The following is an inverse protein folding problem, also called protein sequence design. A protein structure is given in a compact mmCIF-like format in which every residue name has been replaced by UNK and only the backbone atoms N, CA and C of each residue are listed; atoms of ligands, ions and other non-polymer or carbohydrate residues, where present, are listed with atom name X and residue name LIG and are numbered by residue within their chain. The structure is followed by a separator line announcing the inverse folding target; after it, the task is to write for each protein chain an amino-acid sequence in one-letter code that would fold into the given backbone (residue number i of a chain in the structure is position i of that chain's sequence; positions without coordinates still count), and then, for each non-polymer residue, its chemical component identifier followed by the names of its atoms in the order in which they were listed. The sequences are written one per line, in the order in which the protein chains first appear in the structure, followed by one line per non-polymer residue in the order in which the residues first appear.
data_IF_779658771957
#
_entry.id   IF_779658771957
#
_cell.length_a   1.000
_cell.length_b   1.000
_cell.length_c   1.000
_cell.angle_alpha   90.00
_cell.angle_beta   90.00
_cell.angle_gamma   90.00
#
_symmetry.space_group_name_H-M   'P 1'
#
loop_
_entity.id
_entity.type
_entity.pdbx_description
1 polymer ?
#
# COMPACT_ATOMS: atom_id res chain seq x y z
N UNK A 1 17.32 8.97 -51.13
CA UNK A 1 15.97 10.01 -50.84
C UNK A 1 14.85 9.32 -52.30
N UNK A 2 14.93 10.17 -53.29
CA UNK A 2 14.35 10.31 -54.45
C UNK A 2 13.72 8.82 -54.73
N UNK A 3 15.10 7.89 -54.31
CA UNK A 3 15.19 6.28 -55.07
C UNK A 3 13.56 5.53 -53.98
N UNK A 4 14.33 5.65 -52.42
CA UNK A 4 13.07 5.39 -52.20
C UNK A 4 11.77 5.39 -51.94
N UNK A 5 11.88 6.76 -52.09
CA UNK A 5 10.44 7.45 -51.65
C UNK A 5 9.40 6.68 -53.03
N UNK A 6 10.32 6.23 -54.23
CA UNK A 6 9.64 5.90 -55.63
C UNK A 6 9.35 4.75 -55.45
N UNK A 7 10.51 3.79 -54.60
CA UNK A 7 10.41 2.57 -54.27
C UNK A 7 9.00 1.94 -53.15
N UNK A 8 8.84 3.17 -52.26
CA UNK A 8 7.13 2.98 -51.41
C UNK A 8 6.42 3.49 -51.95
N UNK A 9 6.36 4.65 -53.33
CA UNK A 9 4.96 4.37 -53.89
C UNK A 9 4.89 3.35 -54.73
N UNK A 10 5.75 2.69 -55.67
CA UNK A 10 5.31 1.41 -56.32
C UNK A 10 5.29 0.39 -55.19
N UNK A 11 5.60 0.06 -53.95
CA UNK A 11 4.99 -1.00 -53.04
C UNK A 11 3.71 -0.65 -53.09
N UNK A 12 3.38 0.60 -53.05
CA UNK A 12 1.92 0.91 -52.57
C UNK A 12 0.97 0.85 -53.93
N UNK A 13 1.24 0.96 -54.95
CA UNK A 13 0.53 0.38 -55.96
C UNK A 13 0.01 -0.93 -56.56
N UNK A 14 1.39 -1.56 -56.09
CA UNK A 14 1.60 -2.81 -56.15
C UNK A 14 0.60 -3.70 -55.13
N UNK A 15 0.24 -3.09 -54.03
CA UNK A 15 -0.37 -3.93 -52.80
C UNK A 15 -2.31 -3.88 -53.18
N UNK A 16 -2.24 -5.20 -53.04
CA UNK A 16 -3.53 -5.82 -53.38
C UNK A 16 -4.36 -6.64 -51.93
N UNK A 17 -5.08 -5.62 -51.98
CA UNK A 17 -6.07 -5.77 -50.55
C UNK A 17 -6.89 -7.31 -50.71
N UNK A 18 -6.72 -8.50 -50.21
CA UNK A 18 -7.43 -8.89 -50.50
C UNK A 18 -7.15 -10.29 -49.43
N UNK A 19 -8.02 -10.92 -48.56
CA UNK A 19 -7.86 -12.14 -47.49
C UNK A 19 -7.15 -13.11 -48.02
N UNK A 20 -6.74 -13.81 -48.99
CA UNK A 20 -5.55 -14.06 -49.33
C UNK A 20 -4.08 -13.74 -49.14
N UNK A 21 -4.22 -12.40 -49.39
CA UNK A 21 -2.56 -11.77 -49.28
C UNK A 21 -2.69 -11.64 -47.60
N UNK A 22 -3.46 -11.10 -46.91
CA UNK A 22 -3.49 -11.56 -45.31
C UNK A 22 -3.31 -12.72 -44.81
N UNK A 23 -3.65 -13.79 -45.44
CA UNK A 23 -3.11 -15.06 -45.13
C UNK A 23 -1.88 -15.30 -44.91
N UNK A 24 -1.28 -15.49 -46.14
CA UNK A 24 -0.12 -15.18 -46.71
C UNK A 24 1.22 -14.35 -46.00
N UNK A 25 0.38 -13.76 -45.44
CA UNK A 25 1.78 -12.35 -44.85
C UNK A 25 2.37 -13.03 -43.86
N UNK A 26 3.80 -13.22 -43.74
CA UNK A 26 4.71 -13.89 -43.08
C UNK A 26 5.62 -13.04 -42.54
N UNK A 27 6.69 -13.14 -41.77
CA UNK A 27 7.92 -12.05 -40.49
C UNK A 27 8.40 -12.01 -41.91
N UNK A 28 8.94 -12.26 -43.13
CA UNK A 28 9.68 -12.01 -43.99
C UNK A 28 9.10 -10.42 -44.64
N UNK A 29 7.60 -10.43 -44.57
CA UNK A 29 7.16 -9.41 -45.18
C UNK A 29 7.34 -7.93 -44.52
N UNK A 30 7.40 -8.03 -42.90
CA UNK A 30 7.32 -7.34 -42.20
C UNK A 30 9.16 -7.15 -41.67
N UNK A 31 10.20 -7.44 -42.23
CA UNK A 31 11.18 -7.60 -42.48
C UNK A 31 11.85 -6.45 -43.51
N UNK A 32 10.83 -6.59 -44.57
CA UNK A 32 11.07 -5.98 -45.60
C UNK A 32 10.62 -4.57 -45.27
N UNK A 33 9.34 -4.52 -44.82
CA UNK A 33 9.01 -2.89 -44.30
C UNK A 33 9.66 -2.34 -43.18
N UNK A 34 10.29 -2.86 -42.32
CA UNK A 34 11.15 -2.58 -41.11
C UNK A 34 12.26 -2.18 -42.39
N UNK A 35 12.82 -2.94 -42.64
CA UNK A 35 14.07 -2.88 -43.60
C UNK A 35 14.22 -1.17 -44.82
N UNK A 36 12.54 -0.66 -44.74
CA UNK A 36 12.42 0.44 -45.30
C UNK A 36 12.47 1.61 -44.15
N UNK A 37 11.81 1.44 -42.82
CA UNK A 37 11.65 2.24 -41.80
C UNK A 37 13.51 2.48 -41.33
N UNK A 38 14.21 1.53 -41.66
CA UNK A 38 15.71 2.15 -41.27
C UNK A 38 16.35 3.01 -42.39
N UNK A 39 16.10 2.55 -43.67
CA UNK A 39 16.52 3.30 -44.73
C UNK A 39 15.66 4.76 -44.60
N UNK A 40 14.49 4.69 -43.91
CA UNK A 40 13.90 6.64 -43.88
C UNK A 40 14.32 7.18 -43.14
N UNK A 41 15.19 6.43 -42.08
CA UNK A 41 15.89 6.98 -40.95
C UNK A 41 17.13 7.57 -41.15
N UNK A 42 18.19 6.53 -41.77
CA UNK A 42 19.39 7.12 -42.43
C UNK A 42 19.46 7.85 -43.36
N UNK A 43 18.29 8.41 -44.55
CA UNK A 43 18.20 9.30 -45.75
C UNK A 43 17.46 10.11 -45.23
N UNK A 44 17.03 10.58 -44.10
CA UNK A 44 16.47 11.98 -43.59
C UNK A 44 15.30 11.85 -44.20
N UNK A 45 14.45 10.67 -44.79
CA UNK A 45 13.15 10.97 -45.44
C UNK A 45 11.86 10.50 -44.93
N UNK A 46 11.72 10.75 -43.74
CA UNK A 46 10.98 10.06 -42.56
C UNK A 46 9.20 11.24 -43.37
N UNK A 47 9.56 12.38 -43.13
CA UNK A 47 8.15 12.84 -43.28
C UNK A 47 7.50 12.76 -44.78
N UNK A 48 8.57 12.96 -45.98
CA UNK A 48 7.88 12.54 -47.51
C UNK A 48 7.44 11.14 -47.32
N UNK A 49 7.51 9.91 -46.60
CA UNK A 49 7.39 8.77 -46.67
C UNK A 49 5.83 8.89 -45.95
N UNK A 50 5.90 9.35 -44.80
CA UNK A 50 4.97 9.38 -44.23
C UNK A 50 3.72 10.27 -44.65
N UNK A 51 3.81 11.34 -45.33
CA UNK A 51 3.24 11.78 -46.23
C UNK A 51 2.79 11.33 -47.49
N UNK A 52 3.54 10.23 -48.15
CA UNK A 52 2.85 9.59 -49.19
C UNK A 52 2.19 8.49 -48.82
N UNK A 53 2.63 7.90 -47.73
CA UNK A 53 1.69 6.87 -47.08
C UNK A 53 -0.17 7.23 -46.35
N UNK A 54 0.13 8.40 -45.74
CA UNK A 54 -1.27 9.57 -45.22
C UNK A 54 -2.19 9.66 -46.51
N UNK A 55 -1.53 10.25 -47.38
CA UNK A 55 -2.45 10.17 -48.88
C UNK A 55 -3.33 8.87 -49.69
N UNK A 56 -1.95 7.87 -49.19
CA UNK A 56 -2.53 6.52 -49.59
C UNK A 56 -3.77 6.07 -48.93
N UNK A 57 -3.69 6.31 -47.58
CA UNK A 57 -4.93 6.36 -46.90
C UNK A 57 -6.08 6.57 -46.83
N UNK A 58 -5.72 8.09 -47.49
CA UNK A 58 -7.12 8.65 -48.02
C UNK A 58 -8.44 8.14 -48.86
N UNK A 59 -7.66 7.07 -49.66
CA UNK A 59 -8.11 6.47 -50.39
C UNK A 59 -8.10 4.61 -49.97
N UNK A 60 -7.25 4.47 -49.49
CA UNK A 60 -6.72 2.88 -49.05
C UNK A 60 -6.64 2.34 -47.39
N UNK A 61 -7.55 2.57 -46.65
CA UNK A 61 -8.11 3.06 -45.26
C UNK A 61 -7.20 1.83 -44.90
N UNK A 62 -7.01 0.39 -45.42
CA UNK A 62 -6.67 -0.82 -44.61
C UNK A 62 -5.44 -1.30 -45.26
N UNK A 63 -4.78 -0.20 -46.09
CA UNK A 63 -3.56 -0.54 -46.98
C UNK A 63 -2.44 -0.95 -45.58
N UNK A 64 -1.79 -2.39 -45.73
CA UNK A 64 -0.71 -2.84 -44.93
C UNK A 64 0.37 -1.90 -44.87
N UNK A 65 0.94 -1.95 -45.62
CA UNK A 65 2.16 -1.19 -45.75
C UNK A 65 1.96 0.30 -45.37
N UNK A 66 0.86 0.56 -46.02
CA UNK A 66 0.98 2.63 -45.60
C UNK A 66 0.63 2.90 -44.40
N UNK A 67 -0.34 1.73 -43.47
CA UNK A 67 -0.29 1.79 -41.63
C UNK A 67 0.38 1.50 -41.40
N UNK A 68 1.21 0.09 -41.61
CA UNK A 68 2.90 0.51 -40.67
C UNK A 68 3.90 1.39 -40.68
N UNK A 69 4.39 1.47 -42.23
CA UNK A 69 5.53 2.40 -42.79
C UNK A 69 4.77 4.11 -42.27
N UNK A 70 3.52 4.64 -42.03
CA UNK A 70 3.13 5.87 -41.26
C UNK A 70 3.18 5.69 -39.92
N UNK A 71 2.93 4.42 -39.58
CA UNK A 71 2.66 4.02 -38.20
C UNK A 71 4.17 4.36 -37.65
N UNK A 72 5.22 3.57 -37.56
CA UNK A 72 6.53 3.45 -37.42
C UNK A 72 7.24 4.70 -37.78
N UNK A 73 7.15 5.02 -39.02
CA UNK A 73 8.06 6.30 -39.00
C UNK A 73 7.37 7.64 -38.32
N UNK A 74 6.04 7.51 -37.61
CA UNK A 74 5.24 8.39 -36.59
C UNK A 74 5.91 8.01 -35.23
N UNK A 75 6.38 7.13 -35.00
CA UNK A 75 6.77 6.40 -33.67
C UNK A 75 8.26 7.19 -33.53
N UNK A 76 9.53 6.87 -34.44
CA UNK A 76 10.30 7.07 -34.50
C UNK A 76 10.63 8.75 -34.59
N UNK A 77 9.41 9.49 -34.96
CA UNK A 77 9.58 10.70 -34.64
C UNK A 77 9.25 11.26 -33.29
N UNK A 78 8.37 10.41 -32.20
CA UNK A 78 7.94 10.61 -31.29
C UNK A 78 6.67 10.94 -31.01
N UNK A 79 5.67 10.86 -32.04
CA UNK A 79 4.69 10.84 -31.93
C UNK A 79 3.82 9.67 -31.32
N UNK A 80 3.23 10.35 -30.41
CA UNK A 80 2.24 9.26 -29.39
C UNK A 80 1.04 8.57 -30.16
N UNK A 81 0.85 8.80 -31.36
CA UNK A 81 -0.30 8.62 -31.77
C UNK A 81 -0.69 7.28 -32.72
N UNK A 82 -1.09 5.91 -31.87
CA UNK A 82 -0.56 4.88 -32.29
C UNK A 82 -1.98 4.54 -33.97
N UNK A 83 -2.79 5.38 -33.89
CA UNK A 83 -4.49 4.92 -34.71
C UNK A 83 -3.69 4.16 -35.92
N UNK A 84 -2.28 4.01 -36.34
CA UNK A 84 -2.20 3.74 -37.88
C UNK A 84 -1.76 1.79 -37.19
N UNK A 85 -0.78 2.23 -36.58
CA UNK A 85 -0.74 0.65 -35.45
C UNK A 85 -1.69 -0.18 -35.31
N UNK A 86 -2.72 0.69 -34.38
CA UNK A 86 -3.62 0.28 -33.88
C UNK A 86 -4.39 -0.71 -35.19
N UNK A 87 -4.97 0.07 -36.24
CA UNK A 87 -5.63 -0.45 -37.17
C UNK A 87 -5.25 -1.29 -37.78
N UNK A 88 -3.72 -1.40 -37.64
CA UNK A 88 -2.65 -2.69 -38.54
C UNK A 88 -2.47 -3.64 -37.67
N UNK A 89 -3.20 -3.63 -36.29
CA UNK A 89 -2.93 -4.80 -35.69
C UNK A 89 -4.89 -5.47 -35.37
N UNK A 90 -5.15 -4.66 -35.26
CA UNK A 90 -6.84 -4.86 -35.22
C UNK A 90 -7.33 -5.82 -36.59
N UNK A 91 -6.91 -5.42 -37.80
CA UNK A 91 -6.99 -6.04 -39.21
C UNK A 91 -5.75 -7.68 -39.17
N UNK A 92 -4.63 -7.79 -38.22
CA UNK A 92 -3.76 -9.32 -37.90
C UNK A 92 -4.95 -10.16 -37.23
N UNK A 93 -5.44 -9.27 -35.86
CA UNK A 93 -6.28 -10.01 -35.35
C UNK A 93 -7.30 -10.69 -35.81
N UNK A 94 -7.94 -9.94 -36.35
CA UNK A 94 -9.75 -10.24 -36.86
C UNK A 94 -9.39 -11.69 -37.88
N UNK A 95 -7.64 -11.35 -38.66
CA UNK A 95 -7.59 -12.39 -39.14
C UNK A 95 -6.53 -13.55 -38.73
N UNK A 96 -6.52 -13.62 -37.42
CA UNK A 96 -5.60 -14.99 -36.54
C UNK A 96 -4.14 -15.38 -36.81
N UNK A 97 -3.66 -13.77 -36.64
CA UNK A 97 -2.31 -13.70 -37.46
C UNK A 97 -1.41 -13.25 -36.07
N UNK A 98 -1.66 -13.91 -35.02
CA UNK A 98 -1.25 -13.59 -33.58
C UNK A 98 0.49 -13.63 -33.33
N UNK A 99 1.03 -14.10 -34.00
CA UNK A 99 2.48 -14.27 -34.58
C UNK A 99 2.95 -12.71 -35.03
N UNK A 100 2.32 -12.50 -36.51
CA UNK A 100 2.66 -11.01 -36.78
C UNK A 100 2.39 -10.10 -35.99
N UNK A 101 1.31 -9.99 -35.34
CA UNK A 101 0.81 -9.03 -34.07
C UNK A 101 1.90 -9.02 -33.21
N UNK A 102 2.84 -9.93 -32.41
CA UNK A 102 3.70 -10.00 -31.52
C UNK A 102 4.70 -9.32 -32.33
N UNK A 103 5.21 -9.85 -33.93
CA UNK A 103 6.30 -9.26 -33.88
C UNK A 103 5.99 -7.47 -34.66
N UNK A 104 5.04 -7.22 -34.54
CA UNK A 104 4.52 -5.73 -34.58
C UNK A 104 4.42 -4.93 -33.03
N UNK A 105 4.14 -5.52 -32.12
CA UNK A 105 4.40 -4.81 -30.95
C UNK A 105 5.72 -5.36 -30.74
N UNK A 106 6.26 -6.03 -31.08
CA UNK A 106 7.66 -6.06 -30.42
C UNK A 106 8.84 -4.96 -31.06
N UNK A 107 8.77 -4.76 -32.58
CA UNK A 107 9.06 -3.66 -33.27
C UNK A 107 8.62 -2.25 -32.41
N UNK A 108 7.57 -2.18 -31.92
CA UNK A 108 6.75 -0.90 -31.18
C UNK A 108 7.67 -0.51 -30.25
N UNK A 109 8.18 -1.81 -29.26
CA UNK A 109 8.68 -1.70 -28.09
C UNK A 109 10.46 -1.63 -28.11
N UNK A 110 11.06 -1.84 -29.47
CA UNK A 110 12.21 -1.50 -29.61
C UNK A 110 12.49 -0.12 -29.87
N UNK A 111 11.57 1.19 -30.39
CA UNK A 111 11.53 2.55 -30.62
C UNK A 111 11.23 3.11 -29.36
N UNK A 112 9.95 2.66 -28.70
CA UNK A 112 9.23 3.15 -27.39
C UNK A 112 8.61 2.07 -26.73
N UNK A 113 9.50 1.63 -25.40
CA UNK A 113 9.45 0.74 -24.46
C UNK A 113 8.42 0.73 -23.54
N UNK A 114 7.58 2.09 -23.73
CA UNK A 114 6.76 1.84 -22.69
C UNK A 114 5.80 2.26 -23.05
N UNK A 115 5.25 2.10 -24.68
CA UNK A 115 3.71 1.75 -25.58
C UNK A 115 2.89 0.93 -24.57
N UNK A 116 2.06 1.68 -24.43
CA UNK A 116 0.96 1.22 -23.49
C UNK A 116 -0.18 0.18 -24.19
N UNK A 117 0.12 0.62 -25.87
CA UNK A 117 -0.55 -0.31 -26.69
C UNK A 117 -0.33 -1.60 -27.21
N UNK A 118 1.24 -1.89 -27.19
CA UNK A 118 1.84 -2.55 -27.48
C UNK A 118 1.92 -3.56 -26.66
N UNK A 119 2.52 -2.98 -25.53
CA UNK A 119 2.32 -3.71 -24.14
C UNK A 119 1.45 -4.72 -23.55
N UNK A 120 0.32 -4.17 -23.99
CA UNK A 120 -0.70 -4.58 -23.21
C UNK A 120 -1.49 -5.70 -24.37
N UNK A 121 -1.29 -5.71 -25.71
CA UNK A 121 -1.56 -5.84 -26.93
C UNK A 121 -0.65 -7.66 -26.41
N UNK A 122 0.61 -7.68 -26.29
CA UNK A 122 1.79 -8.88 -26.12
C UNK A 122 1.05 -9.36 -24.97
N UNK A 123 0.72 -8.90 -23.96
CA UNK A 123 0.54 -9.40 -22.66
C UNK A 123 -0.92 -10.50 -22.76
N UNK A 124 -2.21 -9.91 -23.83
CA UNK A 124 -3.04 -10.65 -23.92
C UNK A 124 -2.37 -11.74 -24.85
N UNK A 125 -1.92 -11.86 -25.91
CA UNK A 125 -1.60 -12.98 -26.34
C UNK A 125 -0.52 -13.66 -26.04
N UNK A 126 0.46 -13.23 -25.07
CA UNK A 126 1.32 -13.85 -24.17
C UNK A 126 0.60 -14.96 -23.20
N UNK A 127 -0.98 -13.79 -22.34
CA UNK A 127 -1.20 -15.21 -21.53
C UNK A 127 -2.35 -16.07 -22.60
N UNK A 128 -2.67 -16.07 -23.33
CA UNK A 128 -3.47 -17.40 -23.93
C UNK A 128 -2.60 -18.32 -24.62
N UNK A 129 -0.99 -17.93 -24.50
CA UNK A 129 -0.11 -18.74 -24.94
C UNK A 129 0.29 -19.47 -23.87
N UNK A 130 0.37 -19.41 -22.89
CA UNK A 130 0.56 -19.35 -21.25
C UNK A 130 2.31 -19.50 -21.21
N UNK A 131 2.81 -18.26 -21.82
CA UNK A 131 4.34 -17.62 -22.27
C UNK A 131 4.72 -17.01 -20.80
N UNK A 132 5.89 -17.54 -19.72
CA UNK A 132 6.61 -16.84 -19.10
C UNK A 132 6.83 -15.56 -19.25
N UNK A 133 6.89 -15.19 -20.51
CA UNK A 133 7.19 -13.27 -20.66
C UNK A 133 6.45 -12.95 -20.58
N UNK A 134 5.45 -12.93 -20.17
CA UNK A 134 3.67 -12.31 -19.77
C UNK A 134 4.20 -11.27 -18.26
N UNK A 135 5.15 -12.19 -17.42
CA UNK A 135 5.34 -11.85 -15.85
C UNK A 135 6.50 -10.48 -16.11
N UNK A 136 7.15 -10.11 -17.39
CA UNK A 136 7.98 -9.28 -17.26
C UNK A 136 7.08 -7.99 -18.10
N UNK A 137 6.27 -8.22 -19.05
CA UNK A 137 5.30 -7.32 -19.09
C UNK A 137 4.44 -6.74 -18.19
N UNK A 138 3.37 -7.56 -17.43
CA UNK A 138 2.78 -6.78 -16.56
C UNK A 138 3.83 -6.44 -15.34
N UNK A 139 5.24 -6.55 -15.36
CA UNK A 139 5.93 -6.01 -14.32
C UNK A 139 6.05 -3.89 -14.63
N UNK A 140 6.52 -4.39 -16.45
CA UNK A 140 6.37 -3.03 -17.15
C UNK A 140 5.60 -2.15 -17.01
N UNK A 141 4.31 -2.94 -17.54
CA UNK A 141 2.48 -2.16 -17.26
C UNK A 141 2.65 -1.73 -15.89
N UNK A 142 2.75 -2.29 -14.87
CA UNK A 142 2.41 -1.69 -13.48
C UNK A 142 2.87 -0.97 -13.22
N UNK A 143 4.70 -0.39 -13.71
CA UNK A 143 5.27 0.88 -13.42
C UNK A 143 5.23 1.87 -14.17
N UNK A 144 4.30 2.02 -15.54
CA UNK A 144 4.06 2.59 -16.70
C UNK A 144 2.55 3.44 -16.38
N UNK A 145 1.60 2.20 -15.50
CA UNK A 145 0.47 2.70 -15.57
C UNK A 145 0.37 2.27 -13.90
N UNK A 146 0.04 3.53 -13.01
CA UNK A 146 -0.27 3.90 -11.95
C UNK A 146 -1.91 3.34 -11.27
N UNK A 147 -2.61 3.48 -12.36
CA UNK A 147 -4.31 3.22 -12.21
C UNK A 147 -4.57 1.77 -12.12
N UNK A 148 -3.42 0.70 -12.73
CA UNK A 148 -3.63 -0.29 -12.83
C UNK A 148 -3.54 -1.49 -11.48
N UNK A 149 -4.57 -2.20 -11.51
CA UNK A 149 -5.15 -2.77 -10.28
C UNK A 149 -4.95 -4.09 -9.90
N UNK A 150 -5.78 -4.28 -11.50
CA UNK A 150 -5.66 -6.09 -11.48
C UNK A 150 -4.65 -6.99 -11.84
N UNK A 151 -3.43 -5.92 -12.50
CA UNK A 151 -2.24 -6.76 -12.70
C UNK A 151 -1.51 -6.40 -11.88
N UNK A 152 -2.06 -5.76 -10.65
CA UNK A 152 -0.82 -5.50 -9.39
C UNK A 152 -0.84 -6.55 -8.76
N UNK A 153 -2.43 -7.18 -8.61
CA UNK A 153 -2.72 -8.43 -7.69
C UNK A 153 -2.14 -9.59 -8.76
N UNK A 154 -2.33 -9.49 -9.78
CA UNK A 154 -2.21 -10.99 -10.45
C UNK A 154 -0.35 -10.79 -10.27
N UNK A 155 0.37 -9.60 -10.42
CA UNK A 155 1.72 -10.27 -9.98
C UNK A 155 2.11 -10.37 -8.09
N UNK A 156 1.19 -10.07 -7.57
CA UNK A 156 1.21 -10.49 -6.31
C UNK A 156 0.63 -12.01 -6.33
N UNK A 157 -0.08 -12.33 -6.58
CA UNK A 157 -0.66 -13.89 -6.51
C UNK A 157 0.75 -14.73 -7.25
N UNK A 158 1.39 -14.21 -8.42
CA UNK A 158 2.31 -15.19 -8.75
C UNK A 158 3.35 -15.55 -8.24
N UNK A 159 4.16 -14.23 -7.76
CA UNK A 159 5.10 -14.24 -6.48
C UNK A 159 4.53 -15.31 -5.47
N UNK A 160 2.93 -14.97 -5.23
CA UNK A 160 3.22 -16.14 -3.57
C UNK A 160 2.68 -17.57 -4.34
N UNK A 161 2.80 -18.18 -5.70
CA UNK A 161 2.19 -19.51 -5.89
C UNK A 161 3.92 -19.72 -6.10
N UNK A 162 4.62 -19.26 -6.33
CA UNK A 162 6.26 -18.81 -7.19
C UNK A 162 6.87 -19.48 -5.42
N UNK A 163 6.35 -19.52 -4.13
CA UNK A 163 7.09 -18.77 -3.42
C UNK A 163 7.82 -18.12 -2.72
N UNK A 164 7.66 -16.83 -3.14
CA UNK A 164 8.54 -15.21 -3.32
C UNK A 164 7.43 -14.90 -2.53
N UNK A 165 8.20 -14.87 -1.50
CA UNK A 165 6.60 -14.51 -0.15
C UNK A 165 7.16 -12.87 -0.16
N UNK A 166 8.45 -12.47 -0.04
CA UNK A 166 8.82 -10.67 -0.14
C UNK A 166 8.50 -10.22 -1.17
N UNK A 167 8.90 -10.64 -2.73
CA UNK A 167 7.91 -10.19 -3.75
C UNK A 167 6.21 -10.07 -3.39
N UNK A 168 5.67 -11.05 -3.10
CA UNK A 168 4.48 -11.22 -3.30
C UNK A 168 3.99 -10.40 -1.87
N UNK A 169 4.24 -10.42 -0.98
CA UNK A 169 3.66 -8.79 0.09
C UNK A 169 4.10 -7.67 -0.44
N UNK A 170 5.00 -7.32 -1.21
CA UNK A 170 5.36 -5.86 -1.77
C UNK A 170 4.36 -5.76 -2.74
N UNK A 171 3.95 -6.21 -3.59
CA UNK A 171 3.44 -5.72 -5.20
C UNK A 171 1.34 -6.19 -4.15
N UNK A 172 1.37 -7.37 -3.29
CA UNK A 172 -0.28 -7.08 -2.64
C UNK A 172 -0.07 -5.89 -1.58
N UNK A 173 0.60 -5.13 -0.91
CA UNK A 173 1.00 -3.93 -0.75
C UNK A 173 0.54 -2.36 -1.63
N UNK A 174 1.17 -2.59 -2.91
CA UNK A 174 1.00 -2.07 -4.15
C UNK A 174 -0.55 -2.05 -4.58
N UNK A 175 -0.78 -3.21 -4.72
CA UNK A 175 -2.57 -3.63 -5.13
C UNK A 175 -3.27 -3.19 -3.98
N UNK A 176 -3.04 -3.20 -2.70
CA UNK A 176 -4.39 -2.47 -1.97
C UNK A 176 -4.08 -0.92 -2.05
N UNK A 177 -3.26 -0.24 -1.98
CA UNK A 177 -3.33 1.51 -2.42
C UNK A 177 -3.78 1.98 -3.26
N UNK A 178 -3.13 1.21 -4.74
CA UNK A 178 -4.39 0.94 -5.59
C UNK A 178 -6.07 0.82 -5.75
N UNK A 179 -6.47 0.07 -5.09
CA UNK A 179 -7.59 -0.75 -5.33
C UNK A 179 -8.56 0.55 -3.96
N UNK A 180 -7.39 0.76 -2.81
CA UNK A 180 -8.14 1.97 -1.89
C UNK A 180 -8.42 3.07 -2.84
N UNK A 181 -7.53 3.80 -3.84
CA UNK A 181 -7.41 4.88 -4.85
C UNK A 181 -8.88 4.56 -6.00
N UNK A 182 -9.36 3.49 -6.21
CA UNK A 182 -10.00 2.89 -7.30
C UNK A 182 -11.60 2.64 -6.40
N UNK A 183 -11.37 2.87 -5.10
CA UNK A 183 -12.93 2.82 -4.36
C UNK A 183 -13.05 1.26 -4.26
N UNK A 184 -12.78 0.31 -4.61
CA UNK A 184 -12.83 -0.87 -4.97
C UNK A 184 -12.71 -1.87 -3.13
N UNK A 185 -13.83 -1.38 -2.50
CA UNK A 185 -13.43 -2.26 -0.84
C UNK A 185 -13.60 -3.41 -0.77
N UNK A 186 -14.35 -4.42 -1.96
CA UNK A 186 -14.03 -5.60 -1.96
C UNK A 186 -12.70 -6.72 -1.71
N UNK A 187 -12.29 -5.65 -3.19
CA UNK A 187 -10.76 -6.33 -3.37
C UNK A 187 -9.90 -5.82 -2.04
N UNK A 188 -10.37 -4.50 -1.66
CA UNK A 188 -9.70 -3.57 -0.68
C UNK A 188 -9.57 -4.80 0.68
N UNK A 189 -10.78 -5.57 1.37
CA UNK A 189 -11.10 -6.26 2.18
C UNK A 189 -10.25 -7.59 2.40
N UNK A 190 -10.52 -8.53 0.69
CA UNK A 190 -9.71 -9.28 0.54
C UNK A 190 -8.21 -9.29 0.40
N UNK A 191 -7.45 -8.61 -0.22
CA UNK A 191 -5.88 -8.19 0.19
C UNK A 191 -5.67 -7.68 1.56
N UNK A 192 -6.59 -6.95 2.15
CA UNK A 192 -5.93 -6.42 3.77
C UNK A 192 -6.30 -7.83 4.39
N UNK A 193 -7.52 -8.73 4.31
CA UNK A 193 -7.13 -10.00 5.34
C UNK A 193 -5.80 -10.50 4.99
N UNK A 194 -5.16 -11.10 4.04
CA UNK A 194 -4.03 -11.53 3.42
C UNK A 194 -2.72 -11.02 4.44
N UNK A 195 -2.85 -9.73 4.36
CA UNK A 195 -1.65 -9.22 4.28
C UNK A 195 -1.89 -9.29 5.62
N UNK A 196 -2.47 -8.89 6.95
CA UNK A 196 -2.62 -9.31 7.81
C UNK A 196 -2.27 -11.03 8.63
N UNK A 197 -2.44 -11.82 7.95
CA UNK A 197 -2.38 -13.24 7.85
C UNK A 197 -0.64 -13.10 7.77
N UNK A 198 -0.42 -12.31 6.87
CA UNK A 198 1.15 -12.85 6.84
C UNK A 198 2.24 -11.97 7.58
N UNK A 199 1.83 -10.30 7.47
CA UNK A 199 2.33 -9.26 8.21
C UNK A 199 1.93 -8.55 9.29
N UNK A 200 1.14 -8.71 10.41
CA UNK A 200 0.60 -8.28 11.11
C UNK A 200 1.16 -7.96 12.05
N UNK A 201 2.50 -7.62 12.27
CA UNK A 201 2.79 -6.71 12.87
C UNK A 201 3.53 -5.03 12.60
N UNK A 202 3.30 -4.94 11.13
CA UNK A 202 3.55 -3.87 10.50
C UNK A 202 2.37 -3.05 11.02
N UNK A 203 2.32 -2.38 11.97
CA UNK A 203 0.89 -1.56 12.52
C UNK A 203 1.44 -0.36 11.29
N UNK A 204 2.17 0.27 11.44
CA UNK A 204 2.51 1.69 10.77
C UNK A 204 2.18 1.54 9.19
N UNK A 205 2.06 0.00 8.40
CA UNK A 205 1.37 0.12 7.09
C UNK A 205 0.16 -0.05 6.99
N UNK A 206 -0.49 -0.61 8.19
CA UNK A 206 -1.76 -0.78 8.23
C UNK A 206 -2.61 0.77 8.71
N UNK A 207 -1.86 1.58 9.64
CA UNK A 207 -2.31 2.17 9.86
C UNK A 207 -2.20 4.16 8.91
N UNK A 208 -1.71 3.23 7.56
CA UNK A 208 -1.54 4.44 6.41
C UNK A 208 -2.66 4.22 5.95
N UNK A 209 -2.44 3.40 5.30
CA UNK A 209 -4.02 2.07 4.62
C UNK A 209 -5.18 2.57 5.50
N UNK A 210 -5.49 2.67 6.60
CA UNK A 210 -6.55 3.01 6.97
C UNK A 210 -7.16 4.80 7.08
N UNK A 211 -6.03 5.13 7.18
CA UNK A 211 -5.78 6.60 7.09
C UNK A 211 -6.33 7.01 5.18
N UNK A 212 -5.77 6.47 4.74
CA UNK A 212 -6.47 6.57 3.09
C UNK A 212 -7.91 6.38 2.76
N UNK A 213 -8.08 5.00 3.78
CA UNK A 213 -9.29 4.35 3.24
C UNK A 213 -10.39 5.68 4.13
N UNK A 214 -9.98 5.67 5.00
CA UNK A 214 -10.67 6.97 5.68
C UNK A 214 -10.94 8.43 5.06
N UNK A 215 -10.37 8.56 3.94
CA UNK A 215 -10.26 10.09 3.65
C UNK A 215 -10.69 9.55 1.91
N UNK A 216 -10.54 8.65 1.26
CA UNK A 216 -10.88 8.18 -0.26
C UNK A 216 -12.48 7.55 -0.17
N UNK A 217 -12.64 6.57 0.94
CA UNK A 217 -13.83 5.68 0.57
C UNK A 217 -14.84 6.45 2.00
N UNK A 218 -14.18 6.31 3.11
CA UNK A 218 -15.46 6.64 4.22
C UNK A 218 -14.21 5.93 5.38
N UNK A 219 -15.15 6.84 6.62
CA UNK A 219 -14.06 6.18 7.71
C UNK A 219 -14.85 5.26 8.20
N UNK A 220 -16.09 4.90 8.39
CA UNK A 220 -16.78 3.71 8.94
C UNK A 220 -16.01 1.99 8.27
N UNK A 221 -15.72 2.39 7.04
CA UNK A 221 -15.54 1.32 6.41
C UNK A 221 -14.15 0.63 7.00
N UNK A 222 -13.23 1.28 7.61
CA UNK A 222 -12.08 0.78 8.38
C UNK A 222 -12.78 0.32 9.50
N UNK A 223 -13.54 0.16 10.04
CA UNK A 223 -13.96 -0.52 11.28
C UNK A 223 -13.56 -2.15 11.15
N UNK A 224 -14.63 -2.26 10.66
CA UNK A 224 -14.36 -3.70 10.24
C UNK A 224 -13.09 -4.77 9.63
N UNK A 225 -12.02 -3.37 9.04
CA UNK A 225 -10.74 -4.00 8.62
C UNK A 225 -9.46 -4.30 9.96
N UNK A 226 -9.96 -2.80 11.07
CA UNK A 226 -9.32 -2.46 11.97
C UNK A 226 -9.45 -4.26 13.05
N UNK A 227 -11.06 -4.34 12.98
CA UNK A 227 -10.79 -5.70 13.90
C UNK A 227 -10.38 -6.78 13.85
N UNK A 228 -9.96 -7.15 12.31
CA UNK A 228 -9.55 -8.26 12.13
C UNK A 228 -7.67 -7.96 12.21
N UNK A 229 -7.20 -7.06 12.00
CA UNK A 229 -6.06 -6.55 12.96
C UNK A 229 -5.67 -6.50 14.30
N UNK A 230 -6.74 -6.20 15.19
CA UNK A 230 -6.81 -6.22 16.08
C UNK A 230 -6.72 -7.70 17.32
N UNK A 231 -7.62 -8.70 16.40
CA UNK A 231 -7.64 -9.79 16.73
C UNK A 231 -5.98 -10.74 17.25
N UNK A 232 -5.13 -10.12 16.35
CA UNK A 232 -4.14 -10.71 16.07
C UNK A 232 -3.13 -9.77 17.36
N UNK A 233 -3.13 -8.87 17.56
CA UNK A 233 -2.77 -8.19 18.47
C UNK A 233 -3.03 -8.34 19.95
N UNK A 234 -4.60 -8.91 20.43
CA UNK A 234 -4.88 -9.03 21.81
C UNK A 234 -4.52 -10.61 21.68
N UNK A 235 -4.08 -11.53 21.04
CA UNK A 235 -3.83 -12.92 20.73
C UNK A 235 -2.23 -13.22 21.25
N UNK A 236 -1.50 -11.60 20.75
CA UNK A 236 -0.15 -11.58 21.26
C UNK A 236 -0.12 -10.80 22.22
N UNK A 237 -0.99 -10.45 23.46
CA UNK A 237 -1.07 -9.67 24.55
C UNK A 237 -0.42 -8.37 24.10
N UNK A 238 -0.34 -7.91 22.62
CA UNK A 238 0.21 -6.01 22.92
C UNK A 238 -0.73 -5.27 23.08
N UNK A 239 -1.08 -5.51 24.53
CA UNK A 239 -1.96 -4.52 24.84
C UNK A 239 -2.96 -2.97 24.32
N UNK A 240 -1.17 -2.60 24.48
CA UNK A 240 -0.99 -1.03 24.33
C UNK A 240 -1.75 -0.63 22.16
N UNK A 241 -1.56 -1.54 22.05
CA UNK A 241 -1.75 -1.46 20.25
C UNK A 241 -3.88 -1.92 20.04
N UNK A 242 -3.96 -2.87 20.92
CA UNK A 242 -5.05 -3.46 20.65
C UNK A 242 -5.85 -2.67 21.62
N UNK A 243 -5.56 -1.11 22.40
CA UNK A 243 -6.54 -0.63 23.30
C UNK A 243 -6.73 0.28 22.31
N UNK A 244 -5.42 0.80 21.51
CA UNK A 244 -5.46 2.17 20.56
C UNK A 244 -6.58 1.70 19.48
N UNK A 245 -6.23 0.28 18.66
CA UNK A 245 -7.20 0.01 17.45
C UNK A 245 -8.62 0.18 18.26
N UNK A 246 -9.11 -0.32 19.46
CA UNK A 246 -10.28 0.33 20.05
C UNK A 246 -10.81 1.19 20.27
N UNK A 247 -9.73 2.53 20.90
CA UNK A 247 -10.13 3.58 20.76
C UNK A 247 -10.23 4.32 19.45
N UNK A 248 -10.11 4.16 18.80
CA UNK A 248 -9.89 4.67 16.94
C UNK A 248 -11.47 3.66 16.54
N UNK A 249 -12.01 2.67 16.83
CA UNK A 249 -13.19 2.68 16.42
C UNK A 249 -14.19 3.16 17.57
N UNK A 250 -13.98 3.52 18.34
CA UNK A 250 -15.33 3.84 19.13
C UNK A 250 -14.97 5.41 19.19
N UNK A 251 -14.10 6.12 18.43
CA UNK A 251 -13.95 7.42 18.03
C UNK A 251 -14.85 7.26 17.09
N UNK A 252 -14.93 6.41 16.02
CA UNK A 252 -16.01 6.23 14.66
C UNK A 252 -17.39 6.13 15.09
N UNK A 253 -17.91 4.79 15.68
CA UNK A 253 -18.88 4.79 16.48
C UNK A 253 -18.90 4.69 18.32
N UNK A 254 -18.94 5.51 19.00
CA UNK A 254 -18.75 5.83 20.50
C UNK A 254 -20.30 4.59 21.32
N UNK A 255 -20.92 4.30 20.60
CA UNK A 255 -21.74 3.11 20.98
C UNK A 255 -21.84 1.44 20.60
N UNK A 256 -20.59 1.15 20.20
CA UNK A 256 -20.13 -0.23 19.62
C UNK A 256 -20.17 -1.02 20.68
N UNK A 257 -20.74 -1.65 21.48
CA UNK A 257 -21.19 -2.51 22.17
C UNK A 257 -20.05 -3.42 22.56
N UNK A 258 -19.28 -3.97 21.11
CA UNK A 258 -18.62 -5.16 20.83
C UNK A 258 -17.05 -4.40 21.93
N UNK A 259 -16.56 -2.98 20.89
CA UNK A 259 -15.59 -2.53 21.43
C UNK A 259 -15.57 -1.82 22.48
N UNK A 260 -16.35 -1.63 22.99
CA UNK A 260 -16.81 -1.17 24.65
C UNK A 260 -16.48 -2.36 25.44
N UNK A 261 -16.51 -3.32 24.99
CA UNK A 261 -16.61 -5.07 26.21
C UNK A 261 -14.94 -5.29 25.65
N UNK A 262 -14.31 -5.34 24.42
CA UNK A 262 -13.49 -5.67 23.75
C UNK A 262 -11.52 -4.41 24.71
N UNK A 263 -12.29 -3.67 25.05
CA UNK A 263 -11.73 -2.90 25.64
C UNK A 263 -11.38 -3.00 27.27
N UNK A 264 -12.19 -3.70 27.64
CA UNK A 264 -12.36 -4.06 29.32
C UNK A 264 -11.59 -5.23 29.73
N UNK A 265 -11.78 -6.04 28.28
CA UNK A 265 -11.14 -7.58 28.31
C UNK A 265 -9.67 -7.32 28.02
N UNK A 266 -8.77 -6.12 27.21
CA UNK A 266 -7.61 -6.03 27.30
C UNK A 266 -7.21 -5.38 28.57
N UNK A 267 -7.62 -4.14 29.11
CA UNK A 267 -7.58 -3.75 30.38
C UNK A 267 -6.91 -4.78 31.50
N UNK A 268 -8.13 -5.70 31.30
CA UNK A 268 -8.40 -6.51 32.29
C UNK A 268 -6.62 -7.59 32.22
N UNK A 269 -6.05 -7.85 30.96
CA UNK A 269 -5.07 -8.73 30.17
C UNK A 269 -4.02 -7.80 30.44
N UNK A 270 -3.89 -6.16 30.09
CA UNK A 270 -2.91 -5.23 30.35
C UNK A 270 -2.56 -4.98 31.68
N UNK A 271 -3.62 -5.23 32.85
CA UNK A 271 -3.24 -4.94 34.27
C UNK A 271 -3.27 -5.90 35.19
N UNK A 272 -3.45 -7.05 34.50
CA UNK A 272 -3.49 -7.97 35.39
C UNK A 272 -2.40 -8.22 36.69
N UNK A 273 -3.14 -8.58 37.64
CA UNK A 273 -2.51 -7.95 39.06
C UNK A 273 -2.44 -7.29 39.70
N UNK A 274 -3.18 -5.97 39.36
CA UNK A 274 -3.43 -4.55 39.49
C UNK A 274 -4.54 -5.08 40.77
N UNK A 275 -4.12 -4.41 42.30
CA UNK A 275 -5.02 -4.75 43.58
C UNK A 275 -6.07 -4.60 43.16
N UNK A 276 -7.05 -3.24 42.53
CA UNK A 276 -8.25 -2.99 42.44
C UNK A 276 -8.64 -2.76 41.19
N UNK A 277 -8.53 -3.86 39.95
CA UNK A 277 -8.73 -3.48 38.36
C UNK A 277 -9.92 -3.56 38.73
N UNK A 278 -10.55 -5.09 38.98
CA UNK A 278 -12.07 -4.90 39.14
C UNK A 278 -13.83 -4.13 39.84
N UNK A 279 -12.56 -2.99 40.67
CA UNK A 279 -13.53 -2.04 41.42
C UNK A 279 -13.13 -0.54 40.13
N UNK A 280 -11.94 -0.71 39.77
CA UNK A 280 -11.86 0.82 38.82
C UNK A 280 -12.71 0.66 37.42
N UNK A 281 -12.66 -0.92 37.17
CA UNK A 281 -13.70 -0.94 35.47
C UNK A 281 -14.75 -1.19 35.83
N UNK A 282 -15.69 -1.60 37.45
CA UNK A 282 -16.94 -0.89 37.20
C UNK A 282 -17.47 0.27 37.78
N UNK A 283 -16.21 1.12 38.61
CA UNK A 283 -17.07 2.37 39.06
C UNK A 283 -16.67 2.91 37.43
N UNK A 284 -15.44 2.83 36.87
CA UNK A 284 -15.99 3.68 35.27
C UNK A 284 -16.85 3.78 34.46
N UNK A 285 -17.41 2.50 34.53
CA UNK A 285 -18.68 2.29 33.42
C UNK A 285 -18.01 2.07 32.26
N UNK A 286 -16.89 1.64 31.99
CA UNK A 286 -16.61 1.34 30.24
C UNK A 286 -17.56 0.83 29.43
N UNK A 287 -18.55 0.06 29.86
CA UNK A 287 -19.91 -0.73 29.15
C UNK A 287 -20.76 -0.16 28.54
N UNK A 288 -20.84 0.64 29.94
CA UNK A 288 -22.55 1.55 29.88
C UNK A 288 -22.56 2.74 28.55
N UNK A 289 -23.87 1.96 27.92
CA UNK A 289 -24.03 3.20 26.93
C UNK A 289 -24.47 4.59 27.36
N UNK A 290 -24.63 4.83 28.41
CA UNK A 290 -25.41 6.32 29.03
C UNK A 290 -24.16 6.92 29.05
N UNK A 291 -22.73 6.62 29.42
CA UNK A 291 -21.75 7.33 29.83
C UNK A 291 -20.93 7.45 28.55
N UNK A 292 -20.12 9.00 28.24
CA UNK A 292 -19.66 9.01 27.27
C UNK A 292 -18.34 7.93 27.27
N UNK A 293 -17.72 7.78 26.29
CA UNK A 293 -16.72 6.09 26.18
C UNK A 293 -15.51 7.16 26.37
N UNK A 294 -15.24 8.01 26.21
CA UNK A 294 -13.52 8.48 26.17
C UNK A 294 -13.31 9.73 27.56
N UNK A 295 -14.61 9.62 28.40
CA UNK A 295 -14.24 10.00 29.65
C UNK A 295 -14.39 8.61 30.50
N UNK A 296 -15.22 8.21 30.60
CA UNK A 296 -14.74 6.61 31.17
C UNK A 296 -13.87 6.28 31.03
N UNK A 297 -12.97 5.93 29.95
CA UNK A 297 -11.60 5.38 29.23
C UNK A 297 -10.50 6.34 30.58
N UNK A 298 -10.85 7.92 30.24
CA UNK A 298 -10.01 8.60 31.09
C UNK A 298 -9.78 8.62 32.27
N UNK A 299 -10.98 8.60 33.06
CA UNK A 299 -11.19 8.03 34.33
C UNK A 299 -10.85 7.05 34.67
N UNK A 300 -10.63 5.50 34.12
CA UNK A 300 -10.51 4.32 34.19
C UNK A 300 -8.56 4.86 34.06
N UNK A 301 -7.89 5.19 33.12
CA UNK A 301 -6.52 5.61 32.97
C UNK A 301 -6.01 6.19 33.71
N UNK A 302 -6.84 6.92 34.58
CA UNK A 302 -5.88 7.66 35.58
C UNK A 302 -6.22 7.21 37.02
N UNK A 303 -7.10 6.20 37.13
CA UNK A 303 -7.07 5.35 38.38
C UNK A 303 -6.18 4.48 38.62
N UNK A 304 -6.00 3.80 37.33
CA UNK A 304 -5.53 2.54 37.59
C UNK A 304 -4.06 2.78 37.31
N UNK A 305 -3.52 3.91 36.96
CA UNK A 305 -2.05 4.24 37.39
C UNK A 305 -1.86 4.27 38.76
N UNK A 306 -2.44 4.17 39.73
CA UNK A 306 -1.90 4.37 40.87
C UNK A 306 -2.07 2.94 41.56
N UNK A 307 -1.56 2.35 41.59
CA UNK A 307 -0.95 0.95 42.54
C UNK A 307 0.31 1.08 43.85
N UNK A 308 0.38 -0.37 43.88
CA UNK A 308 2.03 -0.54 45.20
C UNK A 308 2.88 -0.89 44.26
N UNK A 309 3.76 0.20 44.27
CA UNK A 309 5.17 -0.24 43.48
C UNK A 309 5.26 1.12 42.87
N UNK A 310 3.90 1.65 42.30
CA UNK A 310 3.77 2.68 41.26
C UNK A 310 4.76 3.27 41.75
N UNK A 311 5.06 4.50 40.77
CA UNK A 311 5.91 5.67 40.81
C UNK A 311 5.42 6.96 40.34
N UNK A 312 5.62 8.30 41.12
CA UNK A 312 4.15 9.45 41.03
C UNK A 312 5.17 10.71 41.35
N UNK A 313 4.84 11.78 41.15
CA UNK A 313 6.05 12.83 41.00
C UNK A 313 4.62 13.79 41.47
N UNK A 314 5.48 14.42 42.67
CA UNK A 314 4.74 15.57 43.35
C UNK A 314 5.31 17.32 43.11
N UNK A 315 5.13 18.39 43.03
CA UNK A 315 5.79 19.51 42.57
C UNK A 315 6.84 19.81 43.62
N UNK A 316 6.60 19.37 45.21
CA UNK A 316 7.47 20.31 46.12
C UNK A 316 7.94 19.00 46.75
N UNK A 317 7.83 17.10 46.52
CA UNK A 317 8.59 16.21 47.16
C UNK A 317 8.99 15.62 46.05
N UNK A 318 9.24 15.97 44.73
CA UNK A 318 9.46 15.06 43.88
C UNK A 318 9.09 13.40 43.43
N UNK A 319 9.89 12.53 43.30
CA UNK A 319 9.44 11.33 42.88
C UNK A 319 9.44 10.84 44.11
N UNK A 320 8.14 10.01 44.41
CA UNK A 320 8.18 8.99 45.30
C UNK A 320 7.01 7.88 44.55
N UNK A 321 7.01 6.38 45.42
CA UNK A 321 6.76 5.53 45.49
C UNK A 321 5.73 4.93 46.10
N UNK A 322 4.75 4.80 45.47
CA UNK A 322 3.45 4.25 46.34
C UNK A 322 3.82 3.09 46.95
N UNK A 323 3.64 2.35 48.44
CA UNK A 323 4.36 1.77 49.10
C UNK A 323 2.61 0.90 49.68
N UNK A 324 1.61 1.48 49.45
CA UNK A 324 0.55 1.17 50.27
C UNK A 324 -0.98 1.39 49.53
N UNK A 325 -1.79 0.53 48.73
CA UNK A 325 -3.21 1.28 48.49
C UNK A 325 -4.17 0.77 49.21
N UNK A 326 -5.00 1.03 49.75
CA UNK A 326 -6.25 0.35 51.42
C UNK A 326 -7.44 1.38 50.75
N UNK A 327 -8.25 0.47 50.38
CA UNK A 327 -9.59 1.06 49.91
C UNK A 327 -9.37 2.71 49.16
N UNK A 328 -9.59 3.99 49.57
CA UNK A 328 -9.10 5.17 49.40
C UNK A 328 -7.82 5.95 49.23
N UNK A 329 -7.14 5.47 50.05
CA UNK A 329 -6.15 6.16 50.81
C UNK A 329 -4.41 5.22 50.61
N UNK A 330 -3.88 6.28 49.84
CA UNK A 330 -2.14 5.52 49.43
C UNK A 330 -1.54 6.35 50.31
N UNK A 331 -0.43 5.32 50.48
CA UNK A 331 0.79 5.91 51.57
C UNK A 331 1.94 6.04 50.30
N UNK A 332 2.53 7.07 50.12
CA UNK A 332 3.77 6.85 49.66
C UNK A 332 4.72 7.81 50.13
N UNK A 333 5.99 7.17 49.32
CA UNK A 333 7.19 7.44 50.09
C UNK A 333 8.44 8.53 49.32
N UNK A 334 8.09 9.50 49.70
CA UNK A 334 9.04 10.51 48.94
C UNK A 334 10.31 10.56 48.49
N UNK A 335 10.97 9.60 49.26
CA UNK A 335 12.45 9.47 50.24
C UNK A 335 12.50 11.40 50.87
N UNK A 336 13.98 11.11 50.62
CA UNK A 336 14.84 12.19 51.84
C UNK A 336 13.34 13.49 51.67
N UNK A 337 13.41 13.99 50.48
CA UNK A 337 12.81 15.30 50.35
C UNK A 337 10.99 15.38 50.39
N UNK A 338 10.81 14.27 50.99
CA UNK A 338 9.23 14.60 51.07
C UNK A 338 8.34 13.50 52.54
N UNK A 339 9.60 12.76 52.99
CA UNK A 339 9.30 11.78 53.75
C UNK A 339 7.91 10.80 53.39
N UNK A 340 7.43 9.89 54.16
CA UNK A 340 6.56 9.18 54.12
C UNK A 340 5.19 9.95 54.14
N UNK A 341 3.84 9.92 53.08
CA UNK A 341 2.91 10.50 53.06
C UNK A 341 1.95 10.15 53.11
N UNK A 342 0.76 10.17 53.64
CA UNK A 342 -0.84 9.82 53.16
C UNK A 342 -1.59 10.37 52.78
N UNK A 343 -2.64 9.83 51.80
CA UNK A 343 -2.98 11.01 51.15
C UNK A 343 -4.61 9.96 50.20
N UNK A 344 -5.61 10.95 50.54
CA UNK A 344 -6.67 9.94 49.49
C UNK A 344 -6.88 9.85 48.42
N UNK A 345 -7.05 8.86 47.65
CA UNK A 345 -6.72 8.88 46.14
C UNK A 345 -7.44 9.89 45.42
N UNK A 346 -8.25 10.01 45.63
CA UNK A 346 -9.33 11.40 44.90
C UNK A 346 -8.05 12.37 44.98
N UNK A 347 -7.45 12.79 46.11
CA UNK A 347 -6.39 13.91 46.41
C UNK A 347 -5.00 13.44 45.02
N UNK A 348 -4.16 12.19 45.40
CA UNK A 348 -3.73 11.87 44.69
C UNK A 348 -3.69 11.97 43.13
N UNK A 349 -4.74 11.48 42.48
CA UNK A 349 -5.06 12.19 41.31
C UNK A 349 -4.81 12.96 40.90
N UNK A 350 -5.56 14.01 41.59
CA UNK A 350 -5.33 15.44 41.06
C UNK A 350 -3.75 15.96 41.06
N UNK A 351 -3.05 15.52 42.66
CA UNK A 351 -1.74 16.57 42.99
C UNK A 351 -1.03 15.76 42.04
N UNK A 352 -0.80 14.27 41.92
CA UNK A 352 -0.03 13.66 41.66
C UNK A 352 0.48 13.48 40.27
N UNK A 353 1.27 13.51 39.35
CA UNK A 353 1.68 12.48 37.99
C UNK A 353 2.35 11.47 38.04
N UNK A 354 1.42 10.04 37.61
CA UNK A 354 2.21 9.14 37.14
C UNK A 354 3.60 9.50 36.47
N UNK A 355 4.36 7.98 36.84
CA UNK A 355 5.16 8.29 36.37
C UNK A 355 5.54 7.04 35.62
N UNK A 356 6.27 6.19 34.23
CA UNK A 356 6.35 4.65 34.11
C UNK A 356 8.12 4.57 34.56
N UNK A 357 8.03 3.30 35.17
CA UNK A 357 9.34 3.03 35.38
C UNK A 357 10.95 3.55 34.51
N UNK A 358 10.66 3.56 33.72
CA UNK A 358 11.83 4.00 33.02
C UNK A 358 11.66 6.05 33.00
N UNK A 359 11.22 6.19 33.46
CA UNK A 359 11.00 7.86 33.30
C UNK A 359 12.01 7.96 33.60
N UNK A 360 12.69 8.89 33.13
CA UNK A 360 14.50 9.70 33.67
C UNK A 360 14.37 10.47 35.25
N UNK A 361 13.16 11.07 35.51
CA UNK A 361 13.03 11.29 37.11
C UNK A 361 13.03 10.08 38.21
N UNK A 362 12.47 9.19 37.62
CA UNK A 362 12.61 7.51 38.09
C UNK A 362 13.98 6.98 38.42
N UNK A 363 14.80 6.94 36.92
CA UNK A 363 16.17 6.39 37.12
C UNK A 363 16.69 6.99 37.62
N UNK A 364 16.63 8.50 37.83
CA UNK A 364 17.55 9.90 38.96
C UNK A 364 17.56 9.33 40.20
N UNK A 365 15.85 9.45 40.74
CA UNK A 365 16.11 8.98 41.96
C UNK A 365 16.04 7.45 42.44
N UNK A 366 16.23 6.78 41.75
CA UNK A 366 16.49 5.18 41.95
C UNK A 366 17.78 4.65 41.73
N UNK A 367 18.62 5.03 41.08
CA UNK A 367 19.29 4.53 40.53
C UNK A 367 20.53 5.19 41.11
N UNK A 368 21.75 4.52 40.70
CA UNK A 368 23.38 5.01 40.92
C UNK A 368 23.77 5.57 40.25
N UNK A 369 24.60 6.61 40.31
CA UNK A 369 25.16 7.78 39.76
C UNK A 369 26.07 7.47 38.46
N UNK A 370 26.98 5.81 38.73
CA UNK A 370 27.34 5.21 38.13
C UNK A 370 26.75 4.51 36.72
N UNK A 371 25.28 3.98 37.46
CA UNK A 371 24.55 3.75 36.46
C UNK A 371 24.10 4.13 35.26
N UNK A 372 23.56 5.36 35.79
CA UNK A 372 22.96 6.58 34.72
C UNK A 372 23.83 7.10 33.95
N UNK A 373 25.08 6.91 34.16
CA UNK A 373 26.22 7.26 33.27
C UNK A 373 26.34 6.05 32.45
N UNK A 374 26.74 5.09 32.96
CA UNK A 374 26.56 3.75 31.51
C UNK A 374 25.64 3.83 30.75
N UNK A 375 24.31 4.09 30.87
CA UNK A 375 23.43 4.44 29.97
C UNK A 375 23.41 5.22 29.18
N UNK A 376 23.70 6.80 30.12
CA UNK A 376 23.57 7.73 29.18
C UNK A 376 24.99 7.74 28.02
N UNK A 377 25.80 7.07 27.98
CA UNK A 377 26.73 6.63 27.24
C UNK A 377 26.76 5.29 26.01
N UNK A 378 25.35 4.63 26.68
CA UNK A 378 25.48 3.40 25.62
C UNK A 378 24.20 3.62 24.76
N UNK A 379 23.47 4.79 24.95
CA UNK A 379 22.20 5.06 24.28
C UNK A 379 22.24 6.87 24.43
N UNK A 380 22.76 7.40 23.47
CA UNK A 380 22.98 8.88 23.39
C UNK A 380 21.43 9.46 23.35
N UNK A 381 20.89 8.74 22.40
CA UNK A 381 19.44 9.48 22.18
C UNK A 381 18.22 9.49 22.98
N UNK A 382 18.73 8.49 24.11
CA UNK A 382 17.55 8.36 25.74
C UNK A 382 17.93 9.69 26.73
N UNK A 383 19.29 10.25 26.38
CA UNK A 383 19.82 11.34 27.00
C UNK A 383 19.47 13.01 26.65
N UNK A 384 18.83 13.02 25.83
CA UNK A 384 18.50 14.07 24.69
C UNK A 384 16.59 14.23 24.92
#
# INVERSE_FOLDING_TARGET
MADLIQSVQDMLKEETWTRATINNYTQNNLQELAAVVEKAKNENCIDEIITTCDEHLGHTKDSIIALYLSGMLSLVKGNIDNTCLETLVDIFQKNHKEQIVSLICESILEDDPNNKFALRTLADIYKQEENDKLWDLYTTIVKIDFDECELVKALAEHYEENGDEENAIDYYKKALLRYVNAQNLTAVKEIWSKLVASIPSEIDFFQLVRRKIAKTISEDKTIPLMQDLYGWYKDNKKWDIAIEILKQNLNIDSHDTWARKEIVDCYKGKYAGHSHLDEYIRNSNLTQSFRNIFEAINDFEKHIAFDKGSFVFHKSWGVGIIRKLEKDTLTINFGKNGGIREMSLKMAITALMPLSKDHIWVLKATKKHDELNKMVKDDKAWAL
#
